data_IF_071817749217
#
_entry.id   IF_071817749217
#
_cell.length_a   1.000
_cell.length_b   1.000
_cell.length_c   1.000
_cell.angle_alpha   90.00
_cell.angle_beta   90.00
_cell.angle_gamma   90.00
#
_symmetry.space_group_name_H-M   'P 1'
#
loop_
_entity.id
_entity.type
_entity.pdbx_description
1 polymer ?
#
# COMPACT_ATOMS: atom_id res chain seq x y z
N UNK A 1 2.00 -11.80 -2.83
CA UNK A 1 2.93 -10.39 -2.36
C UNK A 1 3.00 -9.77 -3.11
N UNK A 2 2.65 -8.49 -2.80
CA UNK A 2 3.26 -7.39 -3.47
C UNK A 2 3.46 -6.20 -1.77
N UNK A 3 4.47 -5.11 -2.37
CA UNK A 3 4.37 -3.80 -1.40
C UNK A 3 4.51 -2.69 -2.07
N UNK A 4 3.90 -2.32 -0.98
CA UNK A 4 3.41 -0.57 -1.41
C UNK A 4 4.24 0.67 -1.62
N UNK A 5 3.79 1.45 -3.10
CA UNK A 5 5.06 1.86 -3.64
C UNK A 5 6.49 2.92 -2.79
N UNK A 6 7.18 2.44 -3.38
CA UNK A 6 8.44 2.91 -2.63
C UNK A 6 8.55 4.54 -2.20
N UNK A 7 7.96 5.30 -2.58
CA UNK A 7 7.25 6.49 -2.48
C UNK A 7 6.90 6.63 -0.94
N UNK A 8 6.69 5.73 -0.40
CA UNK A 8 5.95 5.52 0.96
C UNK A 8 7.46 5.90 1.94
N UNK A 9 8.36 5.42 1.62
CA UNK A 9 9.97 5.42 2.30
C UNK A 9 10.56 7.14 2.65
N UNK A 10 9.62 8.15 2.11
CA UNK A 10 9.45 9.50 1.97
C UNK A 10 8.86 10.09 3.77
N UNK A 11 8.01 9.15 4.12
CA UNK A 11 6.77 9.53 4.95
C UNK A 11 7.60 9.10 6.30
N UNK A 12 7.98 10.79 7.02
CA UNK A 12 8.79 9.96 8.31
C UNK A 12 7.56 9.77 9.27
N UNK A 13 6.12 10.28 9.16
CA UNK A 13 4.94 10.04 10.10
C UNK A 13 4.87 8.72 10.34
N UNK A 14 3.94 8.36 11.00
CA UNK A 14 3.36 7.05 11.88
C UNK A 14 2.32 7.05 10.62
N UNK A 15 2.73 5.75 9.72
CA UNK A 15 1.25 5.27 9.23
C UNK A 15 0.08 4.22 9.62
N UNK A 16 -1.46 4.16 9.12
CA UNK A 16 -1.65 3.20 9.50
C UNK A 16 -2.50 2.22 8.09
N UNK A 17 -2.20 1.22 8.28
CA UNK A 17 -3.04 0.44 6.97
C UNK A 17 -3.90 -0.14 7.49
N UNK A 18 -5.38 0.42 6.90
CA UNK A 18 -6.38 -0.46 7.05
C UNK A 18 -6.48 -1.50 6.56
N UNK A 19 -6.86 -3.00 6.84
CA UNK A 19 -7.22 -4.02 5.55
C UNK A 19 -8.56 -4.82 6.04
N UNK A 20 -8.91 -5.06 4.92
CA UNK A 20 -10.70 -6.17 5.50
C UNK A 20 -10.85 -5.96 6.99
N UNK A 21 -10.79 -4.79 7.44
CA UNK A 21 -11.54 -4.17 8.85
C UNK A 21 -10.34 -4.43 9.96
N UNK A 22 -9.01 -4.99 9.82
CA UNK A 22 -7.83 -4.68 10.36
C UNK A 22 -6.74 -3.32 10.08
N UNK A 23 -6.22 -3.29 11.77
CA UNK A 23 -5.76 -2.04 11.39
C UNK A 23 -4.02 -2.12 11.24
N UNK A 24 -3.31 -1.82 10.67
CA UNK A 24 -1.88 -2.11 10.99
C UNK A 24 -0.98 -0.80 11.34
N UNK A 25 -0.18 -0.71 12.37
CA UNK A 25 0.64 0.39 12.67
C UNK A 25 1.87 0.28 11.97
N UNK A 26 2.54 1.58 11.31
CA UNK A 26 3.85 1.37 11.28
C UNK A 26 4.32 2.48 11.78
N UNK A 27 5.54 2.84 12.20
CA UNK A 27 6.27 4.00 12.71
C UNK A 27 6.88 5.08 12.06
N UNK A 28 7.11 4.31 10.72
CA UNK A 28 7.15 5.02 9.59
C UNK A 28 7.03 4.31 8.21
N UNK A 29 7.08 5.16 6.90
CA UNK A 29 7.29 4.75 5.20
C UNK A 29 8.39 3.46 4.57
N UNK A 30 9.92 3.65 6.21
CA UNK A 30 10.71 2.40 5.87
C UNK A 30 10.76 1.51 6.53
N UNK A 31 9.59 1.29 7.35
CA UNK A 31 9.04 0.36 8.03
C UNK A 31 7.92 0.02 7.31
N UNK A 32 7.07 0.22 6.87
CA UNK A 32 5.77 -0.22 5.77
C UNK A 32 6.55 -0.91 4.65
N UNK A 33 7.31 -0.22 3.55
CA UNK A 33 7.96 -0.28 2.94
C UNK A 33 8.93 -1.75 2.82
N UNK A 34 8.90 -2.34 4.15
CA UNK A 34 9.26 -3.93 4.01
C UNK A 34 7.97 -4.90 4.58
N UNK A 35 7.04 -4.62 4.91
CA UNK A 35 5.66 -4.84 4.53
C UNK A 35 5.32 -5.61 3.45
N UNK A 36 4.35 -6.47 3.47
CA UNK A 36 3.91 -7.84 2.53
C UNK A 36 2.41 -7.45 2.30
N UNK A 37 1.67 -7.13 1.21
CA UNK A 37 0.24 -7.09 1.43
C UNK A 37 0.05 -8.16 0.11
N UNK A 38 -1.30 -8.95 0.29
CA UNK A 38 -1.96 -9.97 -0.76
C UNK A 38 -2.40 -9.23 -1.80
N UNK A 39 -1.76 -9.71 -3.17
CA UNK A 39 -2.33 -8.67 -4.66
C UNK A 39 -3.70 -8.97 -4.57
N UNK A 40 -4.61 -9.43 -3.91
CA UNK A 40 -6.07 -9.31 -3.80
C UNK A 40 -6.07 -7.86 -3.72
N UNK A 41 -5.74 -6.84 -2.84
CA UNK A 41 -5.76 -5.93 -1.98
C UNK A 41 -5.11 -5.01 -2.22
N UNK A 42 -6.07 -3.94 -3.23
CA UNK A 42 -5.42 -2.61 -3.85
C UNK A 42 -5.58 -1.67 -2.95
N UNK A 43 -5.16 -0.03 -2.99
CA UNK A 43 -4.76 1.11 -2.46
C UNK A 43 -6.77 1.55 -2.65
N UNK A 44 -7.17 1.78 -1.71
CA UNK A 44 -8.69 2.31 -1.65
C UNK A 44 -8.15 4.19 -1.81
N UNK A 45 -7.70 4.44 -0.95
CA UNK A 45 -7.61 5.85 -0.03
C UNK A 45 -6.15 5.58 0.60
N UNK A 46 -5.87 7.11 0.45
CA UNK A 46 -4.85 8.25 1.37
C UNK A 46 -4.80 9.38 1.47
N UNK A 47 -5.18 9.45 3.14
CA UNK A 47 -5.07 10.80 3.96
C UNK A 47 -4.25 10.41 4.95
N UNK A 48 -4.49 11.99 5.51
CA UNK A 48 -4.05 12.60 6.93
C UNK A 48 -4.95 12.72 7.72
N UNK A 49 -4.16 11.75 8.61
CA UNK A 49 -5.53 12.37 10.33
C UNK A 49 -4.83 12.01 11.29
N UNK A 50 -4.96 13.16 12.25
CA UNK A 50 -4.13 13.61 13.34
C UNK A 50 -3.08 13.02 13.28
N UNK A 51 -2.13 13.63 12.61
CA UNK A 51 -0.52 13.92 12.31
C UNK A 51 -0.10 11.97 11.84
N UNK A 52 -1.29 11.35 11.38
CA UNK A 52 -1.03 10.52 10.77
C UNK A 52 -1.28 10.35 9.58
N UNK A 53 -0.43 9.22 8.77
CA UNK A 53 -1.10 8.78 7.43
C UNK A 53 -1.74 7.92 7.06
N UNK A 54 -3.29 7.75 6.72
CA UNK A 54 -4.10 6.27 7.15
C UNK A 54 -4.22 5.92 5.03
N UNK A 55 -3.69 4.88 5.38
CA UNK A 55 -3.99 3.76 3.68
C UNK A 55 -4.65 2.81 3.87
N UNK A 56 -5.96 3.05 3.69
CA UNK A 56 -7.24 2.20 3.41
C UNK A 56 -7.08 1.10 1.94
N UNK A 57 -6.93 -0.03 2.44
CA UNK A 57 -7.00 -1.34 1.25
C UNK A 57 -7.99 -1.97 1.16
N UNK A 58 -8.52 -1.90 -0.14
CA UNK A 58 -9.43 -2.66 -0.42
C UNK A 58 -9.71 -4.23 -1.11
N UNK A 59 -10.35 -4.90 -1.36
CA UNK A 59 -9.85 -6.27 -2.52
C UNK A 59 -10.13 -5.54 -3.89
N UNK A 60 -9.37 -6.21 -4.63
CA UNK A 60 -9.75 -5.85 -5.84
C UNK A 60 -10.51 -6.17 -6.31
N UNK A 61 -11.52 -6.00 -6.95
CA UNK A 61 -12.67 -6.28 -8.47
C UNK A 61 -12.28 -6.98 -9.11
N UNK A 62 -12.60 -8.20 -9.49
CA UNK A 62 -11.96 -9.29 -10.43
C UNK A 62 -11.88 -8.48 -11.85
N UNK A 63 -12.87 -7.64 -12.09
CA UNK A 63 -12.60 -6.53 -13.40
C UNK A 63 -11.61 -5.15 -13.17
N UNK A 64 -10.99 -5.18 -12.56
CA UNK A 64 -10.28 -4.19 -11.91
C UNK A 64 -8.56 -4.19 -12.46
N UNK A 65 -8.49 -4.28 -14.21
CA UNK A 65 -7.66 -4.64 -14.53
C UNK A 65 -6.40 -3.61 -14.21
N UNK A 66 -6.37 -2.28 -13.70
CA UNK A 66 -5.82 -1.48 -13.50
C UNK A 66 -4.42 -1.30 -13.12
N UNK A 67 -4.00 -2.33 -12.40
CA UNK A 67 -3.08 -2.18 -11.02
C UNK A 67 -1.98 -3.24 -11.36
N UNK A 68 -2.20 -4.08 -11.86
CA UNK A 68 -0.87 -5.19 -12.67
C UNK A 68 -0.44 -4.17 -14.15
N UNK A 69 0.40 -3.61 -13.58
CA UNK A 69 1.25 -3.42 -14.53
C UNK A 69 2.66 -3.68 -14.35
N UNK A 70 2.33 -5.13 -15.55
CA UNK A 70 2.88 -5.92 -15.40
C UNK A 70 4.58 -5.16 -15.37
N UNK A 71 5.39 -5.73 -14.52
CA UNK A 71 7.00 -5.10 -14.82
C UNK A 71 7.25 -5.39 -15.82
N UNK A 72 8.04 -4.60 -16.51
CA UNK A 72 9.20 -4.25 -17.62
C UNK A 72 9.58 -5.77 -17.95
N UNK A 73 9.04 -6.43 -18.34
CA UNK A 73 10.02 -7.45 -19.63
C UNK A 73 11.29 -7.08 -20.06
N UNK A 74 12.21 -7.03 -19.88
CA UNK A 74 12.91 -6.43 -20.48
C UNK A 74 13.15 -6.76 -22.00
N UNK A 75 13.18 -5.61 -22.92
CA UNK A 75 13.43 -6.11 -24.20
C UNK A 75 15.13 -5.93 -24.44
N UNK A 76 15.85 -6.84 -24.63
CA UNK A 76 16.82 -7.46 -25.46
C UNK A 76 18.18 -6.50 -24.91
#
# INVERSE_FOLDING_TARGET
MYKIDPIVKKISSEIVVCIGGQKLEYCSGIELSKAQFDKRYVIDRIYAENERIIIVLKEADINSTDWCQDKDVGFF
#
